data_IF_034662055603
#
_entry.id   IF_034662055603
#
_cell.length_a   1.000
_cell.length_b   1.000
_cell.length_c   1.000
_cell.angle_alpha   90.00
_cell.angle_beta   90.00
_cell.angle_gamma   90.00
#
_symmetry.space_group_name_H-M   'P 1'
#
loop_
_entity.id
_entity.type
_entity.pdbx_description
1 polymer ?
#
# COMPACT_ATOMS: atom_id res chain seq x y z
N UNK A 1 -2.98 17.47 -14.50
CA UNK A 1 -3.35 18.63 -13.03
C UNK A 1 -2.20 19.57 -12.89
N UNK A 2 -2.46 20.72 -12.30
CA UNK A 2 -1.52 21.92 -12.37
C UNK A 2 -1.40 21.42 -10.70
N UNK A 3 0.16 21.14 -10.69
CA UNK A 3 0.36 21.06 -9.23
C UNK A 3 0.11 22.03 -8.45
N UNK A 4 -0.78 22.89 -8.13
CA UNK A 4 -0.72 23.44 -7.23
C UNK A 4 -0.77 23.66 -5.80
N UNK A 5 0.42 23.84 -5.36
CA UNK A 5 0.91 23.74 -4.14
C UNK A 5 0.44 24.83 -3.01
N UNK A 6 -0.57 24.65 -2.11
CA UNK A 6 -1.15 25.91 -1.40
C UNK A 6 -0.06 26.51 -0.51
N UNK A 7 -0.49 27.52 0.23
CA UNK A 7 0.16 28.34 0.69
C UNK A 7 0.67 27.34 2.58
N UNK A 8 1.42 27.27 2.65
CA UNK A 8 1.91 27.06 4.26
C UNK A 8 0.93 27.46 5.01
N UNK A 9 0.41 26.80 6.05
CA UNK A 9 -0.64 27.36 6.94
C UNK A 9 0.75 28.13 8.33
N UNK A 10 0.82 29.66 8.35
CA UNK A 10 2.54 30.54 9.11
C UNK A 10 2.03 30.20 10.35
N UNK A 11 1.01 29.75 10.96
CA UNK A 11 1.22 29.00 12.57
C UNK A 11 1.45 27.68 12.76
N UNK A 12 1.42 26.49 11.63
CA UNK A 12 1.49 25.60 11.97
C UNK A 12 3.45 25.81 11.63
N UNK A 13 3.60 26.63 10.68
CA UNK A 13 4.98 26.30 10.29
C UNK A 13 5.85 27.49 11.43
N UNK A 14 5.28 28.61 12.39
CA UNK A 14 6.00 28.92 13.18
C UNK A 14 6.06 28.03 14.40
N UNK A 15 5.37 26.82 14.86
CA UNK A 15 5.36 26.38 16.12
C UNK A 15 6.41 24.93 15.18
N UNK A 16 6.25 24.55 14.28
CA UNK A 16 7.50 23.64 13.98
C UNK A 16 9.02 24.13 13.82
N UNK A 17 9.00 25.84 13.30
CA UNK A 17 10.75 26.45 13.64
C UNK A 17 11.13 26.61 15.37
N UNK A 18 10.02 26.51 15.87
CA UNK A 18 10.04 26.50 17.29
C UNK A 18 10.71 25.51 17.62
N UNK A 19 9.77 24.32 17.49
CA UNK A 19 10.64 23.13 17.40
C UNK A 19 12.12 22.91 16.92
N UNK A 20 12.35 23.25 16.25
CA UNK A 20 13.66 23.31 15.75
C UNK A 20 14.70 24.02 16.68
N UNK A 21 14.60 24.92 17.61
CA UNK A 21 15.25 25.40 18.32
C UNK A 21 15.34 24.81 19.58
N UNK A 22 14.48 23.60 20.07
CA UNK A 22 14.23 22.55 21.24
C UNK A 22 15.72 21.60 21.21
N UNK A 23 16.72 21.90 22.28
CA UNK A 23 17.68 21.17 22.15
C UNK A 23 17.29 19.23 22.68
N UNK A 24 16.08 18.85 22.56
CA UNK A 24 15.57 17.87 22.39
C UNK A 24 15.79 17.22 21.59
N UNK A 25 14.55 18.28 20.21
CA UNK A 25 14.64 17.78 19.03
C UNK A 25 16.00 17.86 17.94
N UNK A 26 16.45 19.09 18.18
CA UNK A 26 18.06 19.11 17.71
C UNK A 26 19.06 17.91 17.92
N UNK A 27 18.68 17.45 19.19
CA UNK A 27 19.86 16.07 19.47
C UNK A 27 18.93 14.86 18.77
N UNK A 28 17.55 14.65 18.59
CA UNK A 28 16.88 13.88 18.42
C UNK A 28 17.36 13.81 16.10
N UNK A 29 17.13 15.14 15.69
CA UNK A 29 17.70 15.12 14.62
C UNK A 29 19.05 14.84 13.91
N UNK A 30 19.72 15.21 15.03
CA UNK A 30 21.59 15.04 15.36
C UNK A 30 21.59 13.31 15.01
N UNK A 31 21.02 12.35 16.29
CA UNK A 31 21.23 11.24 16.05
C UNK A 31 20.87 10.46 14.72
N UNK A 32 19.66 11.11 14.35
CA UNK A 32 19.65 10.53 12.90
C UNK A 32 20.75 10.86 11.64
N UNK A 33 21.64 11.65 11.83
CA UNK A 33 22.93 11.77 11.17
C UNK A 33 23.76 10.96 11.27
N UNK A 34 23.99 11.19 12.92
CA UNK A 34 25.04 10.21 13.87
C UNK A 34 25.23 8.49 13.38
N UNK A 35 24.10 8.04 13.42
CA UNK A 35 23.67 6.72 12.91
C UNK A 35 23.79 6.34 11.78
N UNK A 36 23.85 6.97 10.74
CA UNK A 36 23.89 6.97 9.47
C UNK A 36 24.11 5.03 9.22
N UNK A 37 25.17 4.96 9.49
CA UNK A 37 25.84 3.78 9.21
C UNK A 37 25.38 2.94 9.94
N UNK A 38 24.52 2.95 10.82
CA UNK A 38 24.01 1.51 11.87
C UNK A 38 22.58 1.49 10.80
N UNK A 39 22.09 2.69 10.90
CA UNK A 39 20.75 2.44 10.52
C UNK A 39 20.87 1.77 9.02
N UNK A 40 21.75 1.97 8.31
CA UNK A 40 22.00 1.42 6.71
C UNK A 40 22.18 -0.33 7.12
N UNK A 41 22.90 -0.82 7.57
CA UNK A 41 23.49 -1.79 8.31
C UNK A 41 22.40 -2.59 8.70
N UNK A 42 21.17 -1.94 9.31
CA UNK A 42 19.42 -2.42 10.15
C UNK A 42 18.97 -2.51 8.97
N UNK A 43 18.85 -1.87 7.79
CA UNK A 43 17.92 -2.01 6.40
C UNK A 43 18.55 -3.26 5.83
N UNK A 44 19.70 -3.29 5.76
CA UNK A 44 20.34 -4.84 5.22
C UNK A 44 20.04 -6.01 5.80
N UNK A 45 20.24 -5.68 7.01
CA UNK A 45 19.69 -7.14 7.80
C UNK A 45 18.31 -7.41 7.93
N UNK A 46 17.19 -6.11 7.70
CA UNK A 46 16.13 -6.56 7.37
C UNK A 46 15.57 -7.01 6.11
N UNK A 47 16.45 -6.52 5.47
CA UNK A 47 16.02 -6.85 3.80
C UNK A 47 16.26 -8.47 3.73
N UNK A 48 17.33 -9.13 4.38
CA UNK A 48 18.32 -10.39 4.01
C UNK A 48 16.81 -11.51 4.99
N UNK A 49 15.88 -10.80 5.09
CA UNK A 49 14.65 -11.69 6.14
C UNK A 49 13.58 -11.74 5.16
N UNK A 50 13.35 -12.92 4.44
CA UNK A 50 12.63 -13.17 3.52
C UNK A 50 10.84 -12.38 4.45
N UNK A 51 10.29 -11.66 3.55
CA UNK A 51 8.92 -11.42 3.74
C UNK A 51 7.98 -11.47 2.36
N UNK A 52 7.78 -12.61 1.51
CA UNK A 52 6.35 -12.38 0.96
C UNK A 52 5.12 -12.06 1.56
N UNK A 53 4.13 -11.31 1.02
CA UNK A 53 3.20 -11.08 1.51
C UNK A 53 2.66 -12.30 1.92
N UNK A 54 1.67 -12.47 2.50
CA UNK A 54 0.78 -13.44 3.85
C UNK A 54 2.10 -14.27 5.04
N UNK A 55 3.37 -14.52 4.27
CA UNK A 55 4.53 -15.32 5.34
C UNK A 55 5.44 -14.06 5.81
N UNK A 56 5.35 -13.00 6.49
CA UNK A 56 6.12 -12.14 7.25
C UNK A 56 6.62 -12.10 8.49
N UNK A 57 5.88 -13.55 9.16
CA UNK A 57 5.90 -13.87 10.35
C UNK A 57 7.95 -13.52 10.84
N UNK A 58 8.55 -14.33 10.12
CA UNK A 58 9.97 -14.14 10.80
C UNK A 58 10.61 -12.61 10.60
N UNK A 59 10.15 -11.70 10.06
CA UNK A 59 10.53 -9.94 9.80
C UNK A 59 9.97 -9.92 10.89
N UNK A 60 8.59 -10.26 11.35
CA UNK A 60 7.59 -9.60 12.58
C UNK A 60 8.63 -10.07 13.70
N UNK A 61 9.09 -11.17 14.27
CA UNK A 61 9.40 -11.15 15.08
C UNK A 61 11.24 -10.55 15.33
N UNK A 62 11.55 -10.10 14.40
CA UNK A 62 13.38 -9.46 14.48
C UNK A 62 12.47 -8.26 14.51
N UNK A 63 11.31 -7.34 13.85
CA UNK A 63 10.90 -5.71 14.35
C UNK A 63 10.43 -6.23 15.92
N UNK A 64 10.08 -6.93 15.97
CA UNK A 64 9.32 -7.05 17.56
C UNK A 64 10.22 -7.04 18.87
N UNK A 65 11.56 -7.65 18.34
CA UNK A 65 12.54 -7.38 19.35
C UNK A 65 13.49 -6.02 19.11
N UNK A 66 13.55 -5.51 18.01
CA UNK A 66 14.14 -4.35 17.67
C UNK A 66 13.36 -3.26 18.35
N UNK A 67 12.24 -3.16 18.17
CA UNK A 67 10.97 -2.43 18.61
C UNK A 67 11.48 -2.22 20.16
N UNK A 68 11.20 -3.44 20.68
CA UNK A 68 11.38 -3.60 22.74
C UNK A 68 12.95 -2.83 22.80
N UNK A 69 13.88 -3.39 22.14
CA UNK A 69 15.47 -3.01 22.02
C UNK A 69 15.31 -1.52 22.45
N UNK A 70 14.60 -0.84 21.29
CA UNK A 70 14.60 0.58 21.29
C UNK A 70 13.27 1.44 22.73
N UNK A 71 13.08 0.67 22.97
CA UNK A 71 12.81 1.31 24.17
C UNK A 71 10.71 1.59 23.82
N UNK A 72 10.44 1.10 23.17
CA UNK A 72 8.70 1.16 23.42
C UNK A 72 8.15 0.66 23.84
N UNK A 73 7.09 0.24 24.62
CA UNK A 73 6.10 -0.17 25.66
C UNK A 73 5.47 -1.27 24.82
N UNK A 74 4.62 -2.43 25.32
CA UNK A 74 3.63 -2.63 24.97
C UNK A 74 3.82 -3.57 23.42
N UNK A 75 4.74 -3.65 23.14
CA UNK A 75 4.93 -4.36 21.70
C UNK A 75 4.95 -5.93 21.65
N UNK A 76 4.11 -5.83 20.59
CA UNK A 76 3.21 -7.29 20.12
C UNK A 76 3.17 -7.64 18.62
N UNK A 77 2.43 -9.21 18.92
CA UNK A 77 2.37 -9.05 17.18
C UNK A 77 0.94 -9.26 17.58
N UNK A 78 -0.03 -8.92 16.83
CA UNK A 78 -1.29 -8.52 16.75
C UNK A 78 -1.92 -10.21 15.94
N UNK A 79 -2.93 -10.74 16.06
CA UNK A 79 -3.84 -11.76 15.56
C UNK A 79 -3.35 -12.08 13.46
N UNK A 80 -2.99 -10.73 12.78
CA UNK A 80 -2.83 -10.75 11.65
C UNK A 80 -1.53 -10.75 11.58
N UNK A 81 -0.48 -10.46 12.19
CA UNK A 81 0.71 -10.26 12.54
C UNK A 81 1.52 -8.94 12.16
N UNK A 82 0.89 -7.96 12.42
CA UNK A 82 1.41 -6.39 12.70
C UNK A 82 2.33 -6.43 13.63
N UNK A 83 3.13 -6.00 13.79
CA UNK A 83 4.13 -5.74 15.37
C UNK A 83 3.81 -4.26 15.66
N UNK A 84 3.16 -3.83 16.85
CA UNK A 84 2.45 -2.93 17.50
C UNK A 84 3.38 -2.34 18.32
N UNK A 85 3.81 -1.39 18.65
CA UNK A 85 4.28 -0.58 20.44
C UNK A 85 3.89 0.94 20.36
N UNK A 86 4.10 0.63 21.36
CA UNK A 86 3.37 2.00 21.87
C UNK A 86 4.54 3.34 22.70
N UNK A 87 3.89 4.30 22.29
CA UNK A 87 5.05 5.51 23.13
C UNK A 87 4.31 6.82 23.78
N UNK A 88 4.26 6.63 25.27
CA UNK A 88 3.36 7.44 25.92
C UNK A 88 3.69 8.65 25.87
N UNK A 89 2.97 9.58 25.71
CA UNK A 89 2.90 11.31 25.41
C UNK A 89 2.37 11.58 26.66
N UNK A 90 2.56 13.28 27.02
CA UNK A 90 1.98 13.60 28.24
C UNK A 90 0.06 13.87 28.23
N UNK A 91 -0.42 12.79 27.44
CA UNK A 91 -1.70 12.83 26.95
C UNK A 91 -2.71 13.94 27.13
N UNK A 92 -2.01 15.14 26.22
CA UNK A 92 -2.71 16.19 26.14
C UNK A 92 -3.03 16.37 24.31
N UNK A 93 -2.71 15.63 23.80
CA UNK A 93 -2.38 16.12 22.01
C UNK A 93 -3.21 14.74 21.57
N UNK A 94 -3.21 15.01 20.64
CA UNK A 94 -4.15 13.75 19.46
C UNK A 94 -2.94 12.72 19.35
N UNK A 95 -3.49 11.79 18.99
CA UNK A 95 -2.99 10.10 19.17
C UNK A 95 -2.42 9.77 17.75
N UNK A 96 -1.44 9.76 17.21
CA UNK A 96 -0.84 9.70 15.90
C UNK A 96 -0.15 7.91 15.95
N UNK A 97 -0.53 7.56 14.84
CA UNK A 97 0.18 6.19 14.13
C UNK A 97 1.00 6.40 13.49
N UNK A 98 2.34 5.90 13.68
CA UNK A 98 3.36 5.86 12.67
C UNK A 98 3.25 4.21 11.81
N UNK A 99 3.03 4.05 10.51
CA UNK A 99 3.83 2.57 9.88
C UNK A 99 4.42 2.78 9.30
N UNK A 100 5.18 1.52 8.80
CA UNK A 100 5.69 0.81 7.47
C UNK A 100 5.35 -0.75 7.07
N UNK A 101 5.69 -1.07 6.16
CA UNK A 101 5.35 -2.47 5.91
C UNK A 101 6.15 -3.06 5.55
N UNK A 102 6.42 -4.58 5.99
CA UNK A 102 7.10 -5.53 6.43
C UNK A 102 7.64 -6.63 5.41
N UNK A 103 6.27 -6.64 4.72
CA UNK A 103 6.00 -7.19 2.99
C UNK A 103 6.63 -7.40 1.92
N UNK A 104 7.28 -8.13 1.14
CA UNK A 104 7.59 -7.84 -0.55
C UNK A 104 6.65 -8.25 -1.51
N UNK A 105 6.40 -7.88 -2.65
CA UNK A 105 6.25 -8.46 -3.67
C UNK A 105 6.86 -9.75 -4.16
N UNK A 106 8.01 -10.41 -3.61
CA UNK A 106 8.78 -11.39 -4.20
C UNK A 106 7.97 -12.59 -3.67
N UNK A 107 7.99 -13.76 -3.98
CA UNK A 107 7.77 -14.85 -3.59
C UNK A 107 8.56 -15.66 -3.18
N UNK A 108 8.24 -16.72 -1.77
CA UNK A 108 8.99 -17.57 -0.91
C UNK A 108 10.09 -18.63 -2.22
N UNK A 109 11.44 -18.34 -1.15
CA UNK A 109 12.50 -18.73 -2.35
C UNK A 109 13.25 -17.65 -3.49
N UNK A 110 12.72 -16.59 -2.99
CA UNK A 110 13.91 -15.57 -3.76
C UNK A 110 15.12 -15.14 -3.35
N UNK A 111 16.03 -15.28 -3.66
CA UNK A 111 17.24 -14.65 -2.66
C UNK A 111 17.39 -13.00 -3.06
N UNK A 112 17.24 -13.01 -1.24
CA UNK A 112 17.14 -11.83 -0.77
C UNK A 112 18.70 -10.97 -0.14
N UNK A 113 19.77 -11.87 -0.42
CA UNK A 113 21.01 -11.55 -0.01
C UNK A 113 21.69 -10.13 -0.45
N UNK A 114 21.64 -9.32 0.14
CA UNK A 114 22.28 -8.08 -0.22
C UNK A 114 23.66 -8.18 -0.89
N UNK A 115 24.05 -7.51 -1.89
CA UNK A 115 25.16 -7.09 -2.67
C UNK A 115 25.80 -5.48 -2.09
N UNK A 116 26.55 -5.05 -1.70
CA UNK A 116 26.99 -3.94 -1.82
C UNK A 116 28.05 -3.51 -3.12
N UNK A 117 27.76 -2.52 -3.52
CA UNK A 117 28.66 -1.54 -4.58
C UNK A 117 29.24 -0.38 -3.89
N UNK A 118 30.48 0.09 -3.53
CA UNK A 118 30.24 1.42 -3.05
C UNK A 118 28.97 2.01 -2.14
N UNK A 119 28.17 2.84 -1.92
CA UNK A 119 27.04 3.55 -1.63
C UNK A 119 25.91 2.69 -2.15
N UNK A 120 26.10 2.06 -2.73
CA UNK A 120 24.68 0.98 -3.60
C UNK A 120 24.37 -0.39 -3.01
N UNK A 121 23.59 -0.55 -2.92
CA UNK A 121 22.88 -1.86 -2.46
C UNK A 121 21.69 -2.54 -2.65
N UNK A 122 22.06 -3.89 -3.56
CA UNK A 122 21.31 -4.75 -4.62
C UNK A 122 20.50 -5.55 -3.81
N UNK A 123 19.36 -5.59 -3.41
CA UNK A 123 18.41 -7.12 -3.70
C UNK A 123 17.18 -6.84 -3.29
N UNK A 124 16.58 -7.72 -3.67
CA UNK A 124 14.84 -7.58 -3.45
C UNK A 124 14.35 -7.19 -2.60
N UNK A 125 13.20 -5.76 -2.74
CA UNK A 125 12.60 -5.63 -1.42
C UNK A 125 13.58 -4.46 -0.85
N UNK A 126 15.05 -4.05 -0.77
CA UNK A 126 15.63 -3.29 -0.21
C UNK A 126 15.29 -1.74 0.10
N UNK A 127 14.91 -1.34 -0.99
CA UNK A 127 14.40 0.18 -1.20
C UNK A 127 12.53 -0.21 -0.38
N UNK A 128 11.87 -0.70 -1.12
CA UNK A 128 10.31 -1.07 -0.82
C UNK A 128 10.10 -2.65 0.22
N UNK A 129 9.97 -2.11 1.45
CA UNK A 129 10.11 -1.09 2.24
C UNK A 129 10.89 -1.35 3.59
N UNK A 130 12.03 -2.05 3.22
CA UNK A 130 13.08 -2.29 3.86
C UNK A 130 13.75 -0.74 4.15
N UNK A 131 13.68 0.28 3.53
CA UNK A 131 14.39 1.41 3.35
C UNK A 131 13.14 2.37 4.51
N UNK A 132 11.86 2.16 4.35
CA UNK A 132 10.92 2.52 5.63
C UNK A 132 10.73 2.35 6.82
N UNK A 133 11.27 1.00 6.88
CA UNK A 133 11.31 -0.23 8.22
C UNK A 133 12.26 0.34 9.04
N UNK A 134 13.56 0.50 8.19
CA UNK A 134 14.80 1.09 8.79
C UNK A 134 14.67 2.73 9.22
N UNK A 135 13.95 3.67 8.67
CA UNK A 135 13.64 5.02 8.85
C UNK A 135 13.00 4.69 9.92
N UNK A 136 11.59 4.09 10.12
CA UNK A 136 11.01 3.64 11.10
C UNK A 136 11.42 3.32 12.68
N UNK A 137 12.19 2.59 12.19
CA UNK A 137 12.87 2.43 13.67
C UNK A 137 14.00 3.37 14.15
N UNK A 138 14.61 4.19 13.07
CA UNK A 138 15.54 5.26 13.36
C UNK A 138 14.80 6.25 14.17
N UNK A 139 13.43 7.21 13.82
CA UNK A 139 12.53 7.52 14.45
C UNK A 139 12.53 7.18 15.67
N UNK A 140 11.92 5.55 16.31
CA UNK A 140 11.76 5.06 17.45
C UNK A 140 13.23 5.75 18.68
N UNK A 141 14.41 5.26 17.82
CA UNK A 141 15.36 6.15 18.67
C UNK A 141 15.77 7.32 18.85
N UNK A 142 15.59 8.07 17.81
CA UNK A 142 15.78 9.12 18.25
C UNK A 142 15.00 9.89 18.59
N UNK A 143 13.72 9.63 18.84
CA UNK A 143 12.79 10.22 20.08
C UNK A 143 13.63 10.01 21.27
N UNK A 144 13.85 8.53 21.41
CA UNK A 144 13.96 7.82 23.02
C UNK A 144 15.12 8.01 23.57
N UNK A 145 16.40 7.97 22.67
CA UNK A 145 17.70 8.72 23.04
C UNK A 145 18.05 10.23 23.16
N UNK A 146 17.23 10.67 22.33
CA UNK A 146 17.14 12.55 22.90
C UNK A 146 16.44 12.88 24.20
N UNK A 147 15.42 11.98 24.58
CA UNK A 147 14.20 12.11 25.75
C UNK A 147 13.19 13.14 25.02
N UNK A 148 12.84 12.97 23.69
CA UNK A 148 12.00 13.83 23.09
C UNK A 148 10.61 13.49 24.04
N UNK A 149 9.79 14.91 24.17
CA UNK A 149 8.31 14.54 25.32
C UNK A 149 7.55 15.05 24.03
N UNK A 150 6.60 14.04 23.43
CA UNK A 150 5.17 14.20 22.82
C UNK A 150 4.08 14.93 23.26
N UNK A 151 2.78 15.45 23.31
CA UNK A 151 1.61 16.29 23.94
C UNK A 151 1.07 15.23 23.69
N UNK A 152 0.77 14.45 22.24
CA UNK A 152 -0.16 13.02 22.16
C UNK A 152 1.21 11.87 22.32
N UNK A 153 0.17 10.92 22.60
CA UNK A 153 0.76 9.40 22.33
C UNK A 153 0.83 8.77 20.62
N UNK A 154 1.61 8.35 20.75
CA UNK A 154 2.61 7.49 19.60
C UNK A 154 2.50 6.16 19.49
N UNK A 155 1.50 5.59 18.15
CA UNK A 155 1.48 4.13 18.11
C UNK A 155 2.41 3.84 16.70
N UNK A 156 3.41 3.21 17.37
CA UNK A 156 4.67 2.88 16.09
C UNK A 156 4.10 1.11 15.86
N UNK A 157 3.59 0.90 14.00
CA UNK A 157 3.03 -0.37 13.21
C UNK A 157 4.27 -0.97 12.37
N UNK A 158 4.59 -1.62 12.29
CA UNK A 158 5.10 -2.55 11.41
C UNK A 158 3.70 -3.32 10.47
N UNK A 159 3.51 -3.16 9.62
CA UNK A 159 2.30 -3.84 8.79
C UNK A 159 2.38 -5.00 8.32
N UNK A 160 2.09 -5.60 7.98
CA UNK A 160 1.77 -6.80 6.91
C UNK A 160 1.24 -6.43 5.70
N UNK A 161 1.57 -7.31 4.46
CA UNK A 161 0.24 -7.32 3.21
C UNK A 161 0.22 -6.31 2.83
N UNK A 162 0.73 -5.15 2.65
CA UNK A 162 0.42 -3.89 1.82
C UNK A 162 0.59 -4.25 0.61
N UNK A 163 1.33 -5.49 -0.18
CA UNK A 163 1.38 -5.79 -1.03
C UNK A 163 0.64 -6.45 -1.93
N UNK A 164 0.41 -6.22 -3.20
CA UNK A 164 -0.37 -6.92 -3.97
C UNK A 164 -2.09 -7.39 -3.72
N UNK A 165 -2.04 -8.53 -3.25
CA UNK A 165 -3.30 -9.74 -2.74
C UNK A 165 -3.58 -9.45 -1.38
N UNK A 166 -2.43 -8.69 -0.27
CA UNK A 166 -2.63 -8.56 0.90
C UNK A 166 -3.13 -7.21 1.30
N UNK A 167 -3.81 -6.40 0.13
CA UNK A 167 -4.42 -5.28 0.27
C UNK A 167 -4.36 -4.66 1.20
N UNK A 168 -3.06 -4.02 1.89
CA UNK A 168 -3.02 -3.08 2.64
C UNK A 168 -3.76 -3.78 3.86
N UNK A 169 -4.40 -5.19 4.42
CA UNK A 169 -4.67 -5.93 5.59
C UNK A 169 -4.25 -5.15 6.98
N UNK A 170 -2.97 -5.25 7.00
CA UNK A 170 -1.96 -4.89 8.19
C UNK A 170 -2.58 -3.51 8.60
N UNK A 171 -2.83 -2.63 8.23
CA UNK A 171 -2.86 -0.84 8.09
C UNK A 171 -5.01 -0.90 8.50
N UNK A 172 -5.13 -1.86 7.70
CA UNK A 172 -6.97 -1.76 7.96
C UNK A 172 -7.18 -2.37 8.95
N UNK A 173 -6.56 -3.41 9.86
CA UNK A 173 -6.96 -3.85 10.83
C UNK A 173 -6.61 -3.20 11.93
N UNK A 174 -5.27 -2.73 12.06
CA UNK A 174 -4.71 -1.37 12.69
C UNK A 174 -5.79 -0.46 13.27
N UNK A 175 -6.28 0.35 11.98
CA UNK A 175 -7.18 0.96 11.97
C UNK A 175 -8.71 1.02 12.72
N UNK A 176 -8.79 -0.29 12.22
CA UNK A 176 -10.47 -1.26 12.94
C UNK A 176 -10.11 -1.27 14.10
N UNK A 177 -9.33 -1.55 15.22
CA UNK A 177 -8.92 -2.13 16.47
C UNK A 177 -8.76 -0.80 17.23
N UNK A 178 -7.69 0.06 16.76
CA UNK A 178 -6.82 1.18 17.45
C UNK A 178 -7.33 2.62 17.58
N UNK A 179 -7.56 3.33 18.36
CA UNK A 179 -8.11 4.95 18.08
C UNK A 179 -7.33 5.65 17.90
N UNK A 180 -7.28 6.41 16.65
CA UNK A 180 -6.36 7.16 16.76
C UNK A 180 -6.71 8.32 15.77
N UNK A 181 -5.83 9.45 15.94
CA UNK A 181 -6.38 10.41 15.39
C UNK A 181 -5.61 11.17 13.69
N UNK A 182 -4.04 10.26 13.39
CA UNK A 182 -4.06 10.45 12.51
C UNK A 182 -3.00 9.31 12.21
N UNK A 183 -2.32 9.12 11.09
CA UNK A 183 -1.49 8.06 10.46
C UNK A 183 -0.55 8.73 9.87
N UNK A 184 0.39 8.44 9.49
CA UNK A 184 1.76 8.67 8.62
C UNK A 184 2.45 7.18 8.65
N UNK A 185 2.27 7.19 6.85
CA UNK A 185 2.81 5.56 6.04
C UNK A 185 4.27 6.28 6.10
N UNK A 186 5.47 5.31 6.22
CA UNK A 186 6.54 5.24 5.58
C UNK A 186 7.05 4.27 4.61
N UNK A 187 7.17 4.98 3.46
CA UNK A 187 6.83 4.09 2.23
C UNK A 187 7.17 5.39 0.86
N UNK A 188 8.37 4.64 0.47
CA UNK A 188 9.03 5.29 -0.94
C UNK A 188 10.32 6.25 -0.13
N UNK A 189 11.32 6.82 -1.42
CA UNK A 189 13.10 7.04 -0.65
C UNK A 189 12.49 8.76 -1.58
N UNK A 190 11.93 9.59 -2.27
CA UNK A 190 11.65 10.70 -2.79
C UNK A 190 11.47 11.77 -1.31
N UNK A 191 12.56 12.24 -0.70
CA UNK A 191 12.70 12.79 0.48
C UNK A 191 11.46 14.20 0.79
N UNK A 192 11.14 14.82 -0.26
CA UNK A 192 10.49 15.94 -1.30
C UNK A 192 8.92 15.23 -1.60
N UNK A 193 8.80 14.23 -1.40
CA UNK A 193 7.39 13.88 -1.98
C UNK A 193 6.52 14.10 -0.74
N UNK A 194 5.31 14.29 -0.83
CA UNK A 194 4.39 14.22 0.01
C UNK A 194 2.71 14.00 -0.15
N UNK A 195 2.14 12.47 -0.01
CA UNK A 195 0.92 13.05 -0.55
C UNK A 195 -0.11 13.12 0.26
N UNK A 196 -0.94 13.23 -0.16
CA UNK A 196 -1.76 14.17 -0.12
C UNK A 196 -3.19 13.55 -0.35
N UNK A 197 -2.88 12.25 -0.94
CA UNK A 197 -4.34 11.66 -1.06
C UNK A 197 -4.67 10.22 -1.04
N UNK A 198 -5.01 9.30 -1.31
CA UNK A 198 -5.11 7.68 -1.82
C UNK A 198 -5.95 7.66 -3.00
N UNK A 199 -5.27 7.04 -3.71
CA UNK A 199 -5.64 6.49 -5.07
C UNK A 199 -6.17 4.70 -4.52
N UNK A 200 -7.43 5.15 -4.23
CA UNK A 200 -8.91 3.93 -4.27
C UNK A 200 -8.48 2.47 -5.32
N UNK A 201 -8.24 1.46 -4.95
CA UNK A 201 -8.71 0.06 -6.32
C UNK A 201 -9.86 -0.80 -5.51
N UNK A 202 -10.56 -1.24 -6.69
CA UNK A 202 -11.41 -2.67 -6.14
C UNK A 202 -10.76 -3.51 -7.14
N UNK A 203 -10.42 -4.92 -6.47
CA UNK A 203 -10.13 -5.94 -7.55
C UNK A 203 -10.96 -6.87 -6.86
N UNK A 204 -11.29 -7.56 -8.67
CA UNK A 204 -11.96 -8.66 -8.41
C UNK A 204 -11.46 -10.10 -9.20
N UNK A 205 -11.74 -11.42 -8.75
CA UNK A 205 -11.40 -12.34 -9.32
C UNK A 205 -12.79 -12.57 -10.23
N UNK A 206 -13.31 -12.60 -11.34
CA UNK A 206 -14.50 -12.99 -11.98
C UNK A 206 -14.33 -14.41 -12.60
N UNK A 207 -15.16 -15.95 -12.40
CA UNK A 207 -14.72 -16.62 -12.86
C UNK A 207 -15.72 -17.16 -13.28
N UNK A 208 -16.25 -17.45 -14.43
CA UNK A 208 -16.98 -17.75 -14.91
C UNK A 208 -16.92 -19.56 -15.27
N UNK A 209 -18.35 -20.51 -15.07
CA UNK A 209 -18.42 -21.66 -14.50
C UNK A 209 -19.25 -22.37 -15.88
N UNK A 210 -18.85 -23.31 -16.10
CA UNK A 210 -20.50 -24.36 -16.80
C UNK A 210 -19.42 -25.88 -16.96
N UNK A 211 -20.96 -26.48 -17.44
CA UNK A 211 -20.30 -28.20 -17.23
C UNK A 211 -19.53 -28.61 -18.33
N UNK A 212 -18.96 -27.58 -18.91
CA UNK A 212 -17.83 -28.27 -19.95
C UNK A 212 -18.99 -29.62 -20.53
N UNK A 213 -18.06 -30.04 -22.00
CA UNK A 213 -18.39 -31.10 -22.85
C UNK A 213 -17.03 -31.44 -24.04
N UNK A 214 -17.64 -32.33 -25.27
CA UNK A 214 -16.68 -32.63 -26.50
C UNK A 214 -17.19 -31.59 -27.48
N UNK A 215 -16.44 -30.66 -27.62
CA UNK A 215 -16.76 -29.93 -28.76
C UNK A 215 -17.54 -29.76 -29.81
N UNK A 216 -18.03 -31.02 -30.44
CA UNK A 216 -19.05 -31.69 -31.38
C UNK A 216 -20.21 -31.85 -30.90
N UNK A 217 -19.77 -32.68 -29.82
CA UNK A 217 -21.21 -33.59 -28.94
C UNK A 217 -22.33 -32.82 -28.35
N UNK A 218 -21.42 -31.54 -27.83
CA UNK A 218 -22.02 -30.65 -27.23
C UNK A 218 -22.36 -29.31 -27.27
N UNK A 219 -21.87 -29.25 -28.58
CA UNK A 219 -21.53 -27.79 -29.18
C UNK A 219 -22.94 -27.45 -29.45
N UNK A 220 -23.77 -26.41 -28.78
CA UNK A 220 -24.91 -25.53 -28.53
C UNK A 220 -26.05 -26.01 -27.62
N UNK A 221 -25.47 -27.24 -26.75
CA UNK A 221 -26.22 -28.00 -25.62
C UNK A 221 -26.00 -27.53 -24.20
N UNK A 222 -24.11 -27.53 -24.41
CA UNK A 222 -23.97 -26.07 -23.10
C UNK A 222 -23.21 -25.30 -23.52
N UNK A 223 -23.20 -24.12 -22.18
CA UNK A 223 -22.86 -22.91 -22.47
C UNK A 223 -21.35 -23.34 -22.06
N UNK A 224 -20.51 -22.35 -23.19
CA UNK A 224 -18.91 -22.02 -22.95
C UNK A 224 -18.41 -21.32 -22.02
N UNK A 225 -17.46 -21.52 -20.81
CA UNK A 225 -16.70 -20.50 -20.71
C UNK A 225 -16.26 -19.22 -20.56
N UNK A 226 -15.47 -19.51 -21.97
CA UNK A 226 -14.27 -19.24 -22.76
C UNK A 226 -15.60 -18.17 -23.17
N UNK A 227 -16.52 -18.71 -23.96
CA UNK A 227 -17.34 -17.72 -25.01
C UNK A 227 -18.55 -16.52 -23.75
N UNK A 228 -18.37 -16.79 -23.29
CA UNK A 228 -19.22 -16.07 -22.18
C UNK A 228 -18.50 -15.01 -21.52
N UNK A 229 -16.99 -15.47 -21.34
CA UNK A 229 -16.04 -14.35 -20.78
C UNK A 229 -15.73 -13.67 -22.09
N UNK A 230 -15.43 -14.18 -23.11
CA UNK A 230 -15.00 -13.28 -24.40
C UNK A 230 -16.37 -12.27 -24.88
N UNK A 231 -17.27 -12.21 -24.63
CA UNK A 231 -19.00 -12.10 -24.76
C UNK A 231 -18.89 -10.49 -23.48
N UNK A 232 -18.23 -10.68 -22.44
CA UNK A 232 -18.11 -10.35 -21.21
C UNK A 232 -16.62 -9.14 -21.19
N UNK A 233 -15.42 -9.46 -21.79
CA UNK A 233 -14.43 -8.77 -21.91
C UNK A 233 -14.84 -7.95 -22.82
N UNK A 234 -15.25 -8.21 -24.23
CA UNK A 234 -15.18 -7.20 -25.01
C UNK A 234 -16.85 -5.99 -24.65
N UNK A 235 -17.44 -5.84 -23.68
CA UNK A 235 -18.05 -4.93 -22.83
C UNK A 235 -17.85 -4.09 -22.10
N UNK A 236 -16.62 -4.98 -21.13
CA UNK A 236 -15.81 -4.04 -20.13
C UNK A 236 -14.75 -3.09 -21.31
N UNK A 237 -14.34 -3.79 -22.18
CA UNK A 237 -13.69 -2.81 -23.03
C UNK A 237 -14.43 -1.47 -23.75
N UNK A 238 -15.33 -1.58 -23.79
CA UNK A 238 -15.99 -0.81 -24.72
C UNK A 238 -16.14 0.74 -23.21
N UNK A 239 -16.65 0.10 -22.01
CA UNK A 239 -16.25 1.44 -20.90
C UNK A 239 -15.57 2.43 -21.26
N UNK A 240 -16.05 3.61 -21.11
CA UNK A 240 -15.19 5.18 -20.58
C UNK A 240 -15.38 5.83 -19.66
N UNK A 241 -14.59 6.17 -19.37
CA UNK A 241 -13.78 6.30 -17.86
C UNK A 241 -13.70 7.97 -18.01
N UNK A 242 -13.68 8.86 -17.16
CA UNK A 242 -13.17 10.17 -17.19
C UNK A 242 -11.87 10.00 -16.56
N UNK A 243 -11.40 11.45 -17.29
CA UNK A 243 -9.85 11.83 -16.29
C UNK A 243 -9.54 12.25 -15.52
N UNK A 244 -10.97 12.91 -15.19
CA UNK A 244 -10.55 14.07 -14.14
C UNK A 244 -11.70 13.92 -13.12
N UNK A 245 -11.49 13.81 -11.76
CA UNK A 245 -10.57 12.57 -11.46
C UNK A 245 -10.16 11.29 -12.03
N UNK A 246 -8.92 11.16 -12.24
CA UNK A 246 -8.78 9.92 -12.99
C UNK A 246 -9.03 8.69 -12.93
N UNK A 247 -9.69 8.04 -13.47
CA UNK A 247 -10.58 6.17 -13.18
C UNK A 247 -10.32 5.26 -14.41
N UNK A 248 -9.44 4.57 -13.51
CA UNK A 248 -9.12 3.40 -14.68
C UNK A 248 -9.45 2.13 -14.41
N UNK A 249 -9.67 1.08 -15.44
CA UNK A 249 -9.75 -0.47 -15.44
C UNK A 249 -8.62 -1.01 -15.61
N UNK A 250 -8.69 -2.51 -15.79
CA UNK A 250 -7.93 -3.68 -16.27
C UNK A 250 -8.26 -4.69 -16.45
N UNK A 251 -8.36 -5.44 -17.45
CA UNK A 251 -8.50 -7.18 -16.87
C UNK A 251 -7.08 -7.57 -17.10
N UNK A 252 -6.67 -7.25 -16.04
CA UNK A 252 -4.60 -8.45 -15.95
C UNK A 252 -4.33 -9.30 -16.25
N UNK A 253 -5.34 -10.26 -15.60
CA UNK A 253 -4.73 -11.62 -16.64
C UNK A 253 -6.46 -12.24 -16.76
N UNK A 254 -6.48 -13.42 -17.50
CA UNK A 254 -7.11 -14.36 -18.28
C UNK A 254 -6.45 -15.78 -18.19
N UNK A 255 -7.78 -16.69 -18.00
CA UNK A 255 -6.70 -18.56 -17.89
C UNK A 255 -8.16 -18.81 -17.84
N UNK A 256 -8.36 -19.91 -18.47
CA UNK A 256 -9.57 -21.04 -18.96
C UNK A 256 -9.07 -21.83 -20.17
N UNK A 257 -10.51 -22.73 -20.22
CA UNK A 257 -10.38 -24.22 -20.54
C UNK A 257 -9.11 -25.37 -20.14
N UNK A 258 -9.56 -26.36 -21.14
CA UNK A 258 -8.54 -27.63 -20.57
C UNK A 258 -8.36 -28.32 -21.85
N UNK A 259 -8.50 -27.90 -23.05
CA UNK A 259 -8.13 -28.73 -24.29
C UNK A 259 -8.69 -27.86 -25.59
N UNK A 260 -8.50 -27.93 -26.42
CA UNK A 260 -8.56 -27.65 -27.85
C UNK A 260 -9.96 -28.15 -28.60
N UNK A 261 -10.32 -29.22 -27.98
CA UNK A 261 -11.47 -29.77 -28.48
C UNK A 261 -12.60 -30.17 -27.13
N UNK A 262 -12.24 -29.39 -26.32
CA UNK A 262 -13.42 -29.15 -25.48
C UNK A 262 -14.26 -27.97 -25.08
N UNK A 263 -15.57 -28.10 -24.84
CA UNK A 263 -16.21 -26.87 -24.49
C UNK A 263 -16.08 -26.45 -23.13
N UNK A 264 -15.43 -25.05 -22.99
CA UNK A 264 -14.66 -24.90 -22.09
C UNK A 264 -15.79 -24.94 -20.28
N UNK A 265 -15.28 -25.47 -19.17
CA UNK A 265 -15.48 -25.52 -18.12
C UNK A 265 -15.65 -24.29 -17.52
N UNK A 266 -14.39 -23.66 -17.49
CA UNK A 266 -14.12 -22.74 -16.62
C UNK A 266 -13.49 -21.17 -17.27
N UNK A 267 -13.53 -20.24 -16.89
CA UNK A 267 -12.78 -19.52 -17.74
C UNK A 267 -12.86 -18.21 -16.02
N UNK A 268 -11.78 -17.68 -16.06
CA UNK A 268 -11.12 -17.11 -14.88
C UNK A 268 -10.35 -15.69 -15.31
N UNK A 269 -10.61 -14.43 -15.12
CA UNK A 269 -9.87 -13.01 -15.43
C UNK A 269 -10.10 -12.08 -14.07
N UNK A 270 -8.63 -11.35 -13.88
CA UNK A 270 -8.21 -10.61 -12.40
C UNK A 270 -8.24 -9.46 -13.27
N UNK A 271 -9.78 -8.48 -12.08
CA UNK A 271 -10.02 -7.05 -12.79
C UNK A 271 -9.73 -6.16 -11.40
N UNK A 272 -8.71 -5.43 -11.86
CA UNK A 272 -8.60 -3.94 -11.02
C UNK A 272 -9.27 -2.57 -11.96
N UNK A 273 -9.48 -2.15 -10.91
CA UNK A 273 -10.28 -0.82 -11.02
C UNK A 273 -9.86 -0.03 -10.16
N UNK A 274 -9.22 1.62 -10.47
CA UNK A 274 -9.17 2.53 -10.05
C UNK A 274 -9.77 3.69 -9.85
N UNK A 275 -9.91 4.96 -9.03
CA UNK A 275 -10.26 6.25 -8.86
C UNK A 275 -9.60 6.83 -7.71
N UNK A 276 -9.23 8.40 -7.09
CA UNK A 276 -9.46 8.83 -6.71
C UNK A 276 -10.98 9.05 -5.78
N UNK A 277 -11.94 8.72 -6.44
CA UNK A 277 -13.32 9.20 -6.05
C UNK A 277 -14.33 7.89 -5.47
N UNK A 278 -14.44 7.81 -4.46
CA UNK A 278 -15.11 6.49 -4.01
C UNK A 278 -16.25 6.10 -4.82
N UNK A 279 -17.09 7.42 -5.06
CA UNK A 279 -18.27 7.15 -6.21
C UNK A 279 -18.19 6.47 -7.64
N UNK A 280 -17.28 7.43 -8.15
CA UNK A 280 -16.73 6.80 -9.18
C UNK A 280 -16.21 5.57 -9.32
N UNK A 281 -15.42 5.36 -8.41
CA UNK A 281 -14.95 3.87 -7.88
C UNK A 281 -16.08 2.60 -8.35
N UNK A 282 -17.11 3.17 -6.80
CA UNK A 282 -18.08 2.29 -6.62
C UNK A 282 -19.27 2.12 -8.21
N UNK A 283 -19.74 2.99 -8.69
CA UNK A 283 -20.57 3.08 -10.34
C UNK A 283 -19.47 2.54 -10.95
N UNK A 284 -18.14 2.67 -11.21
CA UNK A 284 -17.49 1.23 -12.19
C UNK A 284 -17.56 -0.26 -12.00
N UNK A 285 -17.44 -0.26 -10.42
CA UNK A 285 -17.56 -1.40 -10.37
C UNK A 285 -18.96 -2.32 -10.53
N UNK A 286 -20.21 -1.19 -10.44
CA UNK A 286 -21.16 -2.00 -10.94
C UNK A 286 -21.28 -2.02 -12.45
N UNK A 287 -20.59 -1.15 -13.23
CA UNK A 287 -20.80 -1.32 -14.64
C UNK A 287 -20.10 -2.39 -15.08
N UNK A 288 -18.70 -3.35 -14.78
CA UNK A 288 -17.89 -4.01 -14.81
C UNK A 288 -19.22 -5.47 -14.57
N UNK A 289 -19.30 -5.35 -13.66
CA UNK A 289 -19.97 -6.23 -12.57
C UNK A 289 -21.11 -6.74 -13.91
N UNK A 290 -21.84 -5.52 -14.37
CA UNK A 290 -23.06 -6.07 -15.28
C UNK A 290 -22.29 -6.22 -16.82
N UNK A 291 -21.41 -6.22 -17.36
CA UNK A 291 -20.95 -6.86 -18.33
C UNK A 291 -20.80 -7.98 -18.11
N UNK A 292 -20.36 -8.82 -16.79
CA UNK A 292 -20.03 -9.67 -16.80
C UNK A 292 -21.41 -10.47 -16.50
N UNK A 293 -22.34 -10.08 -16.07
CA UNK A 293 -23.55 -11.09 -16.08
C UNK A 293 -24.55 -10.35 -17.28
N UNK A 294 -23.96 -9.89 -18.20
CA UNK A 294 -25.26 -10.06 -19.13
C UNK A 294 -23.84 -10.52 -20.38
N UNK A 295 -22.88 -11.01 -20.22
CA UNK A 295 -21.91 -11.86 -21.06
C UNK A 295 -22.05 -13.18 -20.90
N UNK A 296 -22.66 -13.56 -19.67
CA UNK A 296 -22.85 -14.88 -19.33
C UNK A 296 -24.84 -15.22 -19.37
N UNK A 297 -25.15 -13.94 -19.23
CA UNK A 297 -26.94 -14.15 -19.91
C UNK A 297 -26.58 -14.65 -21.76
N UNK A 298 -26.08 -13.76 -22.11
CA UNK A 298 -25.86 -13.96 -23.64
C UNK A 298 -25.66 -15.02 -24.21
N UNK A 299 -24.23 -15.72 -23.68
CA UNK A 299 -24.32 -17.27 -23.81
C UNK A 299 -25.22 -18.19 -24.20
N UNK A 300 -25.97 -18.08 -22.89
CA UNK A 300 -27.17 -19.07 -22.22
C UNK A 300 -28.11 -18.63 -23.28
N UNK A 301 -28.50 -17.38 -23.80
CA UNK A 301 -29.91 -17.13 -24.32
C UNK A 301 -29.61 -17.47 -26.05
N UNK A 302 -27.84 -17.02 -26.57
CA UNK A 302 -27.64 -17.71 -27.90
C UNK A 302 -27.99 -19.19 -28.06
N UNK A 303 -27.75 -19.93 -27.19
CA UNK A 303 -28.16 -21.34 -27.50
C UNK A 303 -29.64 -21.93 -27.22
N UNK A 304 -30.22 -21.04 -26.32
CA UNK A 304 -31.53 -21.10 -25.71
C UNK A 304 -31.41 -22.54 -24.63
N UNK A 305 -30.41 -21.78 -23.84
CA UNK A 305 -29.87 -23.37 -22.72
C UNK A 305 -30.73 -22.73 -21.80
N UNK A 306 -31.94 -23.54 -21.30
CA UNK A 306 -33.07 -23.62 -20.39
C UNK A 306 -32.82 -24.41 -19.32
N UNK A 307 -31.99 -25.49 -19.49
CA UNK A 307 -31.76 -26.31 -18.29
C UNK A 307 -30.84 -25.41 -17.68
N UNK A 308 -30.48 -25.34 -16.09
CA UNK A 308 -29.53 -24.29 -15.40
C UNK A 308 -28.08 -25.14 -15.23
N UNK A 309 -28.33 -26.99 -15.31
CA UNK A 309 -27.14 -27.64 -15.22
C UNK A 309 -26.13 -27.32 -16.14
N UNK A 310 -26.92 -27.08 -17.87
CA UNK A 310 -25.84 -26.57 -18.86
C UNK A 310 -25.46 -25.05 -18.75
N UNK A 311 -26.46 -24.03 -17.82
CA UNK A 311 -25.71 -22.96 -18.27
C UNK A 311 -24.35 -22.63 -18.10
N UNK A 312 -24.30 -21.49 -18.29
CA UNK A 312 -22.97 -20.83 -17.54
C UNK A 312 -23.14 -20.23 -16.61
N UNK A 313 -22.34 -20.06 -15.38
CA UNK A 313 -22.89 -19.24 -13.72
C UNK A 313 -21.71 -18.30 -13.74
N UNK A 314 -21.65 -17.39 -13.13
CA UNK A 314 -20.71 -16.00 -12.59
C UNK A 314 -20.90 -16.14 -11.32
N UNK A 315 -19.19 -16.24 -10.83
CA UNK A 315 -18.74 -16.07 -9.38
C UNK A 315 -17.91 -15.14 -9.67
N UNK A 316 -18.20 -14.07 -8.29
CA UNK A 316 -17.29 -12.44 -8.43
C UNK A 316 -16.87 -13.21 -6.69
N UNK A 317 -15.33 -12.92 -6.86
CA UNK A 317 -14.44 -13.21 -5.44
C UNK A 317 -14.11 -12.08 -5.67
N UNK A 318 -14.41 -10.86 -4.81
CA UNK A 318 -13.10 -9.92 -4.31
C UNK A 318 -12.40 -10.25 -4.07
N UNK A 319 -11.03 -9.10 -4.49
CA UNK A 319 -9.56 -10.22 -4.04
C UNK A 319 -9.04 -8.63 -3.30
N UNK A 320 -9.44 -7.47 -3.82
CA UNK A 320 -8.69 -6.35 -2.98
C UNK A 320 -10.04 -5.15 -2.88
N UNK A 321 -9.36 -4.12 -2.19
CA UNK A 321 -10.70 -3.09 -1.82
C UNK A 321 -9.81 -2.13 -0.89
N UNK A 322 -8.76 -0.93 -1.52
CA UNK A 322 -8.15 0.01 -0.68
C UNK A 322 -9.03 1.15 -1.00
N UNK A 323 -9.08 1.72 0.02
CA UNK A 323 -10.40 3.15 0.05
C UNK A 323 -9.76 4.34 -0.69
N UNK A 324 -10.32 5.15 -1.45
CA UNK A 324 -10.22 6.00 -2.04
C UNK A 324 -10.08 7.12 -0.72
N UNK A 325 -8.94 8.64 -1.36
CA UNK A 325 -9.50 9.71 -0.22
C UNK A 325 -8.29 11.02 -0.37
N UNK A 326 -8.82 11.96 -0.74
CA UNK A 326 -8.11 12.96 -0.36
C UNK A 326 -8.31 14.00 1.22
N UNK A 327 -7.19 14.55 1.29
CA UNK A 327 -7.59 15.61 2.81
C UNK A 327 -7.34 17.15 1.95
N UNK A 328 -8.41 17.81 2.28
CA UNK A 328 -8.18 19.46 2.41
C UNK A 328 -6.74 19.89 2.82
N UNK A 329 -6.34 20.59 1.94
CA UNK A 329 -4.81 21.79 1.82
C UNK A 329 -4.55 22.13 3.13
N UNK A 330 -5.73 22.68 4.00
CA UNK A 330 -5.57 22.98 5.59
C UNK A 330 -5.30 21.56 6.70
N UNK A 331 -5.18 20.59 5.89
CA UNK A 331 -5.18 18.93 6.84
C UNK A 331 -3.59 19.03 7.95
N UNK A 332 -4.14 19.08 8.87
CA UNK A 332 -3.30 19.15 10.25
C UNK A 332 -1.49 18.30 9.92
N UNK A 333 -2.04 17.23 9.55
CA UNK A 333 -0.90 16.08 9.09
C UNK A 333 -0.10 16.75 7.92
N UNK A 334 -0.60 16.94 6.91
CA UNK A 334 -0.09 17.94 5.51
C UNK A 334 0.64 19.32 5.84
N UNK A 335 0.09 19.96 6.13
CA UNK A 335 0.47 21.19 6.81
C UNK A 335 1.95 21.06 7.64
N UNK A 336 2.22 20.18 8.74
CA UNK A 336 3.15 20.15 9.26
C UNK A 336 4.27 19.22 8.84
N UNK A 337 3.94 18.34 7.86
CA UNK A 337 4.94 17.25 6.90
C UNK A 337 5.52 18.76 5.97
N UNK A 338 4.97 19.43 5.05
CA UNK A 338 5.59 20.40 4.48
C UNK A 338 6.30 21.76 5.19
N UNK A 339 6.17 21.63 6.61
CA UNK A 339 6.55 22.86 7.14
C UNK A 339 7.89 22.13 7.68
N UNK A 340 7.50 21.06 8.08
CA UNK A 340 9.11 20.16 8.83
C UNK A 340 9.83 20.12 7.40
N UNK A 341 9.46 20.02 6.12
CA UNK A 341 10.81 19.46 4.96
C UNK A 341 11.27 21.25 4.65
N UNK A 342 10.13 22.56 5.00
CA UNK A 342 10.80 23.69 4.92
C UNK A 342 12.33 24.27 6.04
N UNK A 343 11.56 23.93 6.91
CA UNK A 343 12.55 23.92 7.79
C UNK A 343 13.49 23.54 8.38
N UNK A 344 13.70 21.78 7.21
CA UNK A 344 15.05 21.41 7.16
C UNK A 344 15.71 21.80 5.91
N UNK A 345 14.72 22.76 5.27
CA UNK A 345 15.84 23.68 3.87
C UNK A 345 15.99 22.38 3.20
N UNK A 346 14.59 21.81 2.85
CA UNK A 346 14.31 20.50 1.75
C UNK A 346 13.14 21.22 0.95
N UNK A 347 13.05 21.14 -0.58
CA UNK A 347 12.29 21.10 -1.06
C UNK A 347 10.65 20.26 -1.50
N UNK A 348 10.03 20.49 -1.43
CA UNK A 348 8.68 19.81 -1.91
C UNK A 348 8.67 19.73 -3.58
N UNK A 349 8.70 18.36 -3.79
CA UNK A 349 9.00 17.75 -4.86
C UNK A 349 8.00 17.35 -6.22
N UNK A 350 7.07 16.54 -4.95
CA UNK A 350 5.43 16.36 -4.91
C UNK A 350 5.04 16.21 -4.24
N UNK A 351 3.65 17.28 -4.87
CA UNK A 351 2.57 17.33 -3.69
C UNK A 351 1.34 16.37 -4.69
N UNK A 352 2.03 14.88 -4.31
CA UNK A 352 1.45 13.62 -5.08
C UNK A 352 0.45 13.31 -4.51
N UNK A 353 -0.18 11.63 -5.22
CA UNK A 353 -1.54 10.97 -5.00
C UNK A 353 -0.62 9.41 -5.02
N UNK A 354 -1.11 8.61 -4.52
CA UNK A 354 -0.55 7.01 -4.70
C UNK A 354 -1.23 5.87 -3.84
N UNK A 355 -0.99 4.76 -3.63
CA UNK A 355 -1.80 3.79 -3.03
C UNK A 355 -0.57 3.39 -2.07
N UNK A 356 -0.96 3.42 -0.66
CA UNK A 356 0.08 2.85 0.57
C UNK A 356 -1.23 2.33 1.65
N UNK A 357 -0.51 2.19 2.82
CA UNK A 357 -1.21 1.91 4.15
C UNK A 357 -1.64 2.91 4.57
N UNK A 358 -1.62 4.51 4.26
CA UNK A 358 -2.27 5.64 4.26
C UNK A 358 -3.54 5.79 3.65
N UNK A 359 -3.54 4.39 2.80
CA UNK A 359 -5.16 4.65 2.21
C UNK A 359 -6.58 4.20 3.47
N UNK A 360 -5.86 3.55 4.39
CA UNK A 360 -6.59 3.02 5.47
C UNK A 360 -7.32 4.24 6.27
N UNK A 361 -6.05 5.01 6.44
CA UNK A 361 -6.93 5.81 7.75
C UNK A 361 -7.53 7.01 6.73
N UNK A 362 -7.33 7.42 5.33
CA UNK A 362 -7.46 8.30 4.62
C UNK A 362 -9.52 8.00 4.05
N UNK A 363 -9.34 6.78 3.56
CA UNK A 363 -10.83 5.82 3.57
C UNK A 363 -12.04 6.16 4.73
N UNK A 364 -11.17 6.42 6.35
CA UNK A 364 -11.91 6.82 7.36
C UNK A 364 -11.87 7.97 7.52
N UNK A 365 -11.69 9.06 6.60
CA UNK A 365 -11.79 10.29 6.84
C UNK A 365 -10.67 11.10 7.80
N UNK A 366 -9.42 10.60 8.65
CA UNK A 366 -8.84 10.85 9.33
C UNK A 366 -7.45 11.45 8.97
N UNK A 367 -7.13 12.54 9.45
CA UNK A 367 -5.42 13.03 8.92
C UNK A 367 -4.64 12.33 8.51
N UNK A 368 -3.96 12.13 7.09
CA UNK A 368 -3.24 10.83 7.19
C UNK A 368 -2.13 11.27 5.85
N UNK A 369 -1.26 10.78 5.85
CA UNK A 369 0.17 10.75 4.56
C UNK A 369 0.53 9.99 4.64
N UNK A 370 1.56 10.12 3.56
CA UNK A 370 3.21 8.87 3.32
C UNK A 370 4.15 9.79 3.13
N UNK A 371 5.13 9.92 3.77
CA UNK A 371 6.15 10.44 4.07
C UNK A 371 7.45 9.19 3.24
N UNK A 372 8.63 9.90 2.80
CA UNK A 372 9.76 8.99 2.32
C UNK A 372 10.55 8.88 3.32
N UNK A 373 11.43 7.70 3.14
CA UNK A 373 12.46 7.49 4.32
C UNK A 373 13.82 7.90 3.72
N UNK A 374 13.93 8.39 2.81
CA UNK A 374 14.90 9.35 2.26
C UNK A 374 16.02 8.34 1.53
N UNK A 375 17.10 8.38 1.33
CA UNK A 375 18.16 8.08 -0.02
C UNK A 375 17.60 7.84 -1.21
N UNK A 376 17.70 6.93 -2.33
CA UNK A 376 17.40 6.67 -3.41
C UNK A 376 17.16 4.86 -3.91
N UNK A 377 16.11 5.03 -4.59
CA UNK A 377 15.44 3.64 -4.78
C UNK A 377 15.09 3.60 -6.13
N UNK A 378 15.63 2.53 -6.99
CA UNK A 378 15.09 2.45 -8.58
C UNK A 378 14.87 0.79 -8.89
N UNK A 379 14.27 0.15 -9.65
CA UNK A 379 13.73 -0.76 -10.35
C UNK A 379 12.93 -1.68 -9.00
N UNK A 380 11.66 -1.30 -8.26
CA UNK A 380 11.15 -1.67 -7.30
C UNK A 380 10.10 -3.14 -8.15
N UNK A 381 10.37 -3.83 -7.47
CA UNK A 381 9.29 -5.15 -7.50
C UNK A 381 10.10 -5.78 -8.89
N UNK A 382 11.08 -5.79 -9.13
CA UNK A 382 11.90 -6.46 -9.92
C UNK A 382 13.17 -6.95 -9.10
N UNK A 383 13.60 -8.27 -9.21
CA UNK A 383 15.05 -9.39 -8.49
C UNK A 383 16.03 -8.02 -9.14
N UNK A 384 16.21 -7.39 -9.40
CA UNK A 384 17.40 -5.94 -9.54
C UNK A 384 17.05 -4.62 -9.01
N UNK A 385 16.63 -4.92 -8.10
CA UNK A 385 16.16 -3.57 -7.23
C UNK A 385 17.09 -2.93 -6.46
N UNK A 386 17.16 -1.65 -6.24
CA UNK A 386 18.59 -1.02 -5.58
C UNK A 386 17.93 -0.16 -4.81
N UNK A 387 19.34 0.50 -4.28
CA UNK A 387 19.20 1.21 -2.95
C UNK A 387 20.50 2.34 -2.95
N UNK A 388 20.63 3.53 -3.66
CA UNK A 388 21.87 3.95 -2.96
C UNK A 388 21.66 4.83 -1.38
N UNK A 389 22.49 4.56 -0.56
CA UNK A 389 22.71 5.42 0.31
C UNK A 389 22.79 7.05 0.41
N UNK A 390 22.13 8.04 -0.26
CA UNK A 390 22.41 9.37 -0.17
C UNK A 390 21.78 9.92 1.07
N UNK A 391 21.56 10.51 1.44
CA UNK A 391 20.80 11.76 2.47
C UNK A 391 20.02 10.67 3.66
N UNK A 392 20.07 9.86 3.79
CA UNK A 392 19.18 8.85 4.31
C UNK A 392 18.56 9.17 5.72
N UNK A 393 19.67 9.80 6.41
CA UNK A 393 18.96 10.43 7.97
C UNK A 393 17.78 11.55 7.79
N UNK A 394 17.54 11.95 5.73
CA UNK A 394 17.13 13.41 6.10
C UNK A 394 15.22 12.70 6.21
N UNK A 395 14.71 11.40 5.88
CA UNK A 395 13.73 10.79 6.48
C UNK A 395 13.43 11.06 7.94
N UNK A 396 14.24 9.91 8.46
CA UNK A 396 14.04 10.13 9.81
C UNK A 396 13.64 11.36 10.72
N UNK A 397 14.74 12.28 10.33
CA UNK A 397 14.59 13.49 10.27
C UNK A 397 13.19 14.75 10.20
#
# INVERSE_FOLDING_TARGET
>A
MSNHIPPLDSSIYAQVEALMQSPTVAKALQIAVDETEFSMQEQVEICEIPAPTFEEQVRAQEMLKRMKAYGLKDVQIDEIGNVIGFRAGKGQGPVLAIGAHMDTVFPAGTDVTVRQEGNRYYAPGIGDNCSGLRAFLQVIRSLNEANVETEGDLYFVATVGEEGLGDIRGAKHFMAHHQVDGFIAIDNTDIGRILRGAVGSRRYRMTIVGPGGHSYSEFGVVGSAIHAMCLAGAKVAHIKTIENPRTTYTLGTIKGGTSVNTVAPSCEVEVDMRSLDPQLLSNLEKQIIQCFEEGVKEENELWNITNPDYQVKLIKTPIGDRPAGLRPENCPVLQASRSALKALGLELTDYGLSSTDANAALGLGLPATCLSSGGFQDKCHTVNEYFDKVNIHQGPQ
#
